data_IF_404233102087
#
_entry.id   IF_404233102087
#
_cell.length_a   1.000
_cell.length_b   1.000
_cell.length_c   1.000
_cell.angle_alpha   90.00
_cell.angle_beta   90.00
_cell.angle_gamma   90.00
#
_symmetry.space_group_name_H-M   'P 1'
#
loop_
_entity.id
_entity.type
_entity.pdbx_description
1 polymer ?
#
# COMPACT_ATOMS: atom_id res chain seq x y z
N UNK A 1 -11.91 32.17 20.90
CA UNK A 1 -11.68 30.61 21.24
C UNK A 1 -11.73 29.92 19.87
N UNK A 2 -12.33 29.85 18.56
CA UNK A 2 -12.32 28.74 18.12
C UNK A 2 -11.32 28.20 17.42
N UNK A 3 -10.09 29.11 17.20
CA UNK A 3 -9.01 28.94 16.27
C UNK A 3 -7.99 27.51 17.10
N UNK A 4 -7.78 27.98 18.56
CA UNK A 4 -6.85 27.52 19.34
C UNK A 4 -7.16 26.11 19.61
N UNK A 5 -8.21 25.61 19.48
CA UNK A 5 -8.80 24.47 19.60
C UNK A 5 -8.32 23.35 18.15
N UNK A 6 -8.61 24.22 17.35
CA UNK A 6 -8.20 22.78 16.07
C UNK A 6 -6.94 22.70 15.79
N UNK A 7 -5.97 24.08 16.37
CA UNK A 7 -4.08 24.03 16.06
C UNK A 7 -4.16 22.40 17.66
N UNK A 8 -4.74 22.93 18.18
CA UNK A 8 -4.03 21.78 19.51
C UNK A 8 -4.81 20.70 19.03
N UNK A 9 -6.01 20.37 18.39
CA UNK A 9 -6.63 18.95 17.94
C UNK A 9 -5.59 18.30 16.87
N UNK A 10 -5.17 19.26 15.62
CA UNK A 10 -4.29 18.56 14.87
C UNK A 10 -2.92 18.28 15.24
N UNK A 11 -2.31 19.21 16.18
CA UNK A 11 -1.28 18.81 16.77
C UNK A 11 -1.00 17.16 17.76
N UNK A 12 -1.86 17.22 18.37
CA UNK A 12 -2.53 15.65 19.08
C UNK A 12 -2.47 14.58 17.94
N UNK A 13 -3.30 14.84 17.16
CA UNK A 13 -3.08 13.84 15.79
C UNK A 13 -2.41 13.45 15.30
N UNK A 14 -1.24 14.33 14.63
CA UNK A 14 -0.12 14.35 14.60
C UNK A 14 0.71 13.47 15.44
N UNK A 15 0.83 13.85 16.69
CA UNK A 15 1.79 13.02 17.63
C UNK A 15 1.20 11.65 17.83
N UNK A 16 0.11 11.47 17.75
CA UNK A 16 -0.98 10.30 17.59
C UNK A 16 -0.39 9.30 16.78
N UNK A 17 -0.38 9.68 15.53
CA UNK A 17 0.56 9.57 14.05
C UNK A 17 1.62 8.85 14.37
N UNK A 18 2.48 10.51 14.66
CA UNK A 18 4.20 9.68 15.22
C UNK A 18 4.63 8.90 16.05
N UNK A 19 3.78 8.55 17.30
CA UNK A 19 3.57 7.59 18.11
C UNK A 19 3.38 6.48 17.48
N UNK A 20 2.05 6.06 16.47
CA UNK A 20 1.65 5.44 16.21
C UNK A 20 2.94 4.34 15.15
N UNK A 21 3.49 5.27 14.05
CA UNK A 21 4.51 5.20 13.30
C UNK A 21 5.75 4.47 13.99
N UNK A 22 6.19 5.05 15.46
CA UNK A 22 7.26 4.41 15.95
C UNK A 22 7.12 3.50 16.07
N UNK A 23 5.84 2.69 16.96
CA UNK A 23 5.65 0.88 17.43
C UNK A 23 4.92 0.44 16.44
N UNK A 24 4.71 0.92 14.97
CA UNK A 24 4.13 0.11 13.86
C UNK A 24 5.18 -0.12 13.14
N UNK A 25 5.92 -1.24 13.34
CA UNK A 25 6.84 -2.50 12.25
C UNK A 25 5.88 -3.59 11.87
N UNK A 26 4.96 -3.71 10.97
CA UNK A 26 4.79 -4.47 9.94
C UNK A 26 5.37 -5.42 9.75
N UNK A 27 6.12 -6.36 10.17
CA UNK A 27 7.00 -8.10 9.66
C UNK A 27 6.05 -7.84 8.26
N UNK A 28 6.98 -8.15 7.64
CA UNK A 28 6.76 -8.47 5.68
C UNK A 28 6.83 -9.88 5.53
N UNK A 29 5.86 -10.04 4.72
CA UNK A 29 5.29 -11.15 4.69
C UNK A 29 5.86 -11.90 3.27
N UNK A 30 6.59 -12.96 2.78
CA UNK A 30 6.75 -13.45 1.67
C UNK A 30 5.38 -14.26 1.10
N UNK A 31 4.91 -13.50 0.62
CA UNK A 31 4.38 -14.00 -0.61
C UNK A 31 4.37 -14.53 -1.56
N UNK A 32 4.54 -15.85 -2.11
CA UNK A 32 5.05 -16.16 -4.02
C UNK A 32 4.04 -15.34 -4.89
N UNK A 33 5.66 -15.22 -6.07
CA UNK A 33 4.30 -14.19 -6.88
C UNK A 33 3.40 -14.82 -7.59
N UNK A 34 2.96 -16.09 -7.62
CA UNK A 34 1.90 -16.42 -7.98
C UNK A 34 0.49 -16.06 -7.20
N UNK A 35 0.53 -16.28 -5.68
CA UNK A 35 -0.28 -15.88 -5.35
C UNK A 35 -0.74 -14.61 -5.03
N UNK A 36 0.31 -13.18 -5.20
CA UNK A 36 0.64 -12.20 -5.50
C UNK A 36 -0.45 -11.98 -6.27
N UNK A 37 -0.26 -12.45 -7.44
CA UNK A 37 -0.89 -12.18 -9.05
C UNK A 37 -2.59 -13.05 -9.25
N UNK A 38 -2.72 -14.08 -8.21
CA UNK A 38 -3.96 -14.79 -8.38
C UNK A 38 -4.87 -14.08 -7.44
N UNK A 39 -4.47 -13.26 -5.96
CA UNK A 39 -5.16 -12.15 -5.31
C UNK A 39 -5.48 -10.81 -5.87
N UNK A 40 -4.41 -10.40 -7.25
CA UNK A 40 -4.53 -9.45 -8.19
C UNK A 40 -5.90 -9.82 -9.52
N UNK A 41 -5.43 -10.96 -9.73
CA UNK A 41 -7.02 -11.17 -10.95
C UNK A 41 -8.33 -11.50 -10.11
N UNK A 42 -8.24 -11.75 -8.84
CA UNK A 42 -9.33 -12.14 -8.22
C UNK A 42 -9.83 -10.98 -7.77
N UNK A 43 -9.79 -9.89 -7.96
CA UNK A 43 -9.51 -8.46 -7.28
C UNK A 43 -9.84 -8.67 -5.68
N UNK A 44 -8.68 -9.11 -5.00
CA UNK A 44 -8.86 -9.72 -3.45
C UNK A 44 -7.58 -7.96 -3.33
N UNK A 45 -6.51 -7.85 -4.39
CA UNK A 45 -5.91 -6.88 -4.50
C UNK A 45 -6.28 -5.88 -5.28
N UNK A 46 -6.84 -4.17 -4.34
CA UNK A 46 -6.80 -3.09 -5.27
C UNK A 46 -5.61 -2.68 -5.20
N UNK A 47 -4.72 -2.95 -6.45
CA UNK A 47 -3.59 -2.09 -6.53
C UNK A 47 -3.64 -0.27 -7.39
N UNK A 48 -4.41 -0.08 -7.80
CA UNK A 48 -5.17 1.37 -7.84
C UNK A 48 -6.03 2.03 -7.51
N UNK A 49 -6.07 2.61 -5.88
CA UNK A 49 -6.75 2.52 -5.37
C UNK A 49 -6.46 4.29 -5.81
N UNK A 50 -7.90 5.05 -5.69
CA UNK A 50 -8.14 6.40 -6.17
C UNK A 50 -7.06 7.57 -6.02
N UNK A 51 -6.50 7.60 -4.33
CA UNK A 51 -5.62 8.65 -4.49
C UNK A 51 -4.10 8.56 -4.74
N UNK A 52 -3.82 7.23 -5.66
CA UNK A 52 -2.40 6.70 -6.18
C UNK A 52 -2.10 7.57 -7.36
N UNK A 53 -0.80 8.01 -7.44
CA UNK A 53 -0.49 8.87 -8.05
C UNK A 53 -0.72 8.13 -9.55
N UNK A 54 -0.53 8.99 -10.77
CA UNK A 54 -0.43 8.17 -11.86
C UNK A 54 1.01 7.13 -12.39
N UNK A 55 0.84 6.24 -13.26
CA UNK A 55 2.23 5.55 -13.12
C UNK A 55 3.34 5.89 -14.19
N UNK A 56 3.68 5.87 -13.96
CA UNK A 56 5.53 6.81 -14.48
C UNK A 56 6.88 6.24 -14.73
N UNK A 57 6.70 4.91 -14.17
CA UNK A 57 7.54 4.20 -15.26
C UNK A 57 8.20 4.25 -16.26
N UNK A 58 9.15 4.39 -16.74
CA UNK A 58 9.86 4.10 -17.94
C UNK A 58 9.82 2.16 -18.25
N UNK A 59 9.62 2.14 -19.60
CA UNK A 59 10.11 0.65 -20.11
C UNK A 59 11.38 0.22 -19.90
N UNK A 60 12.79 0.95 -19.40
CA UNK A 60 13.83 0.74 -19.02
C UNK A 60 13.81 0.18 -17.38
N UNK A 61 12.53 1.19 -16.57
CA UNK A 61 13.11 0.85 -15.59
C UNK A 61 11.66 -0.21 -15.00
N UNK A 62 10.86 -0.67 -15.62
CA UNK A 62 9.86 -1.76 -15.67
C UNK A 62 11.08 -3.08 -15.83
N UNK A 63 11.67 -3.08 -17.22
CA UNK A 63 12.50 -4.19 -17.14
C UNK A 63 13.83 -4.51 -16.07
N UNK A 64 14.29 -3.24 -15.91
CA UNK A 64 15.53 -3.59 -14.99
C UNK A 64 14.52 -3.95 -13.44
N UNK A 65 13.45 -4.19 -13.47
CA UNK A 65 12.75 -4.36 -12.05
C UNK A 65 12.18 -6.48 -12.37
N UNK A 66 11.98 -6.19 -13.58
CA UNK A 66 11.89 -7.92 -13.56
C UNK A 66 12.93 -8.70 -13.71
N UNK A 67 14.00 -8.09 -14.47
CA UNK A 67 15.52 -8.62 -14.27
C UNK A 67 15.66 -8.74 -12.71
N UNK A 68 15.62 -7.67 -11.98
CA UNK A 68 16.19 -8.26 -10.74
C UNK A 68 15.40 -8.80 -9.79
N UNK A 69 13.93 -9.08 -10.16
CA UNK A 69 12.94 -10.29 -9.71
C UNK A 69 13.89 -11.78 -10.33
N UNK A 70 14.12 -11.84 -11.55
CA UNK A 70 14.87 -13.30 -12.32
C UNK A 70 16.42 -13.35 -11.19
N UNK A 71 17.07 -12.21 -11.17
CA UNK A 71 18.37 -12.37 -10.48
C UNK A 71 18.65 -12.87 -9.12
N UNK A 72 17.17 -12.82 -8.39
CA UNK A 72 16.20 -13.12 -6.92
C UNK A 72 17.49 -12.01 -6.27
N UNK A 73 17.61 -10.58 -7.29
CA UNK A 73 17.90 -9.72 -6.18
C UNK A 73 16.81 -9.31 -5.20
N UNK A 74 16.83 -8.74 -3.64
CA UNK A 74 15.56 -8.32 -3.00
C UNK A 74 15.40 -6.87 -3.33
N UNK A 75 14.01 -6.82 -3.63
CA UNK A 75 13.13 -5.49 -3.61
C UNK A 75 12.43 -4.91 -2.56
N UNK A 76 12.23 -3.67 -2.31
CA UNK A 76 11.59 -2.94 -1.63
C UNK A 76 10.18 -3.49 -1.20
N UNK A 77 9.49 -4.03 -0.11
CA UNK A 77 8.44 -4.04 0.27
C UNK A 77 7.57 -3.53 -0.05
N UNK A 78 6.11 -3.94 0.00
CA UNK A 78 5.24 -3.95 -1.43
C UNK A 78 4.32 -3.58 0.37
N UNK A 79 3.49 -2.24 0.41
CA UNK A 79 2.77 -2.13 1.76
C UNK A 79 0.98 -1.78 1.33
N UNK A 80 0.45 -2.68 2.07
CA UNK A 80 -0.84 -2.98 2.00
C UNK A 80 -1.78 -2.69 3.13
N UNK A 81 -3.15 -1.69 3.08
CA UNK A 81 -4.10 -1.76 4.32
C UNK A 81 -5.16 -2.78 3.55
N UNK A 82 -5.59 -3.42 4.79
CA UNK A 82 -7.33 -3.95 5.10
C UNK A 82 -8.51 -2.91 5.01
N UNK A 83 -9.38 -2.92 3.61
CA UNK A 83 -9.91 -2.41 3.93
C UNK A 83 -11.74 -2.39 3.46
N UNK A 84 -12.69 -2.70 4.05
CA UNK A 84 -14.23 -3.30 3.41
C UNK A 84 -14.30 -2.55 2.24
N UNK A 85 -14.93 -3.39 1.11
CA UNK A 85 -15.22 -2.49 0.18
C UNK A 85 -16.71 -3.54 -0.25
N UNK A 86 -17.26 -2.77 -0.47
CA UNK A 86 -18.72 -3.50 -1.55
C UNK A 86 -18.25 -4.39 -2.93
N UNK A 87 -18.43 -5.20 -3.54
CA UNK A 87 -17.58 -6.13 -4.56
C UNK A 87 -18.82 -6.94 -4.80
N UNK A 88 -19.52 -7.03 -5.86
CA UNK A 88 -20.91 -7.34 -6.19
C UNK A 88 -21.94 -7.15 -5.49
N UNK A 89 -22.29 -6.15 -4.65
CA UNK A 89 -23.66 -6.37 -3.69
C UNK A 89 -22.95 -7.02 -2.30
N UNK A 90 -21.84 -7.67 -2.16
CA UNK A 90 -21.33 -7.70 -1.02
C UNK A 90 -19.96 -7.36 -0.12
N UNK A 91 -20.32 -7.03 0.75
CA UNK A 91 -18.87 -6.62 1.71
C UNK A 91 -17.77 -7.71 1.86
N UNK A 92 -16.71 -6.92 1.32
CA UNK A 92 -15.85 -7.80 1.15
C UNK A 92 -14.35 -6.77 1.72
N UNK A 93 -13.68 -7.90 2.26
CA UNK A 93 -11.60 -7.16 2.89
C UNK A 93 -10.57 -7.06 1.50
N UNK A 94 -10.21 -5.74 1.08
CA UNK A 94 -9.88 -6.18 0.02
C UNK A 94 -8.24 -5.35 0.52
N UNK A 95 -7.21 -5.65 -0.18
CA UNK A 95 -5.93 -5.30 0.14
C UNK A 95 -5.68 -4.17 -0.75
N UNK A 96 -5.79 -2.62 -0.26
CA UNK A 96 -5.39 -1.52 -1.35
C UNK A 96 -3.92 -1.23 -0.81
N UNK A 97 -2.81 -1.26 -2.48
CA UNK A 97 -1.57 -0.89 -1.99
C UNK A 97 -1.57 0.61 -1.80
N UNK A 98 -0.87 0.92 -0.75
CA UNK A 98 -0.55 1.98 -0.11
C UNK A 98 0.38 2.53 -0.67
N UNK A 99 1.93 1.39 -0.76
CA UNK A 99 3.39 2.26 -1.25
C UNK A 99 3.73 1.14 -2.12
N UNK A 100 4.56 0.85 -3.06
CA UNK A 100 4.83 0.35 -3.76
C UNK A 100 4.38 -0.23 -5.22
N UNK A 101 3.13 0.38 -5.48
CA UNK A 101 2.20 0.05 -6.65
C UNK A 101 2.69 0.31 -8.16
N UNK A 102 4.25 0.75 -7.79
CA UNK A 102 5.06 0.77 -9.20
C UNK A 102 5.83 -0.38 -9.91
N UNK A 103 6.09 -1.22 -8.79
CA UNK A 103 7.12 -2.36 -8.33
C UNK A 103 5.75 -3.43 -9.45
#
# INVERSE_FOLDING_TARGET
MGNIDNELQQKIFEDEIYQFQRVFQPSPQDIPIIDLFDNYASGKIDHEPEYQRKFVWTLAKQSYFVESLLFGIDTPIIYFVEVEKEVNGYKRIVKEAIDGRQR
#
